data_IF_475139789970
#
_entry.id   IF_475139789970
#
_cell.length_a   1.000
_cell.length_b   1.000
_cell.length_c   1.000
_cell.angle_alpha   90.00
_cell.angle_beta   90.00
_cell.angle_gamma   90.00
#
_symmetry.space_group_name_H-M   'P 1'
#
loop_
_entity.id
_entity.type
_entity.pdbx_description
1 polymer ?
#
# COMPACT_ATOMS: atom_id res chain seq x y z
N UNK A 1 0.69 -0.64 -1.49
CA UNK A 1 0.74 -1.06 -0.37
C UNK A 1 0.50 -2.23 -1.22
N UNK A 2 -0.21 -3.47 0.94
CA UNK A 2 0.09 -4.65 0.77
C UNK A 2 -1.12 -5.15 -0.46
N UNK A 3 -2.15 -4.42 -0.50
CA UNK A 3 -3.38 -4.82 -1.03
C UNK A 3 -2.94 -4.90 -2.91
N UNK A 4 -2.29 -4.38 -2.99
CA UNK A 4 -1.52 -3.97 -4.67
C UNK A 4 -0.45 -5.19 -4.75
N UNK A 5 0.43 -5.52 -3.89
CA UNK A 5 1.11 -6.22 -4.02
C UNK A 5 0.01 -8.07 -4.14
N UNK A 6 -1.00 -8.03 -3.82
CA UNK A 6 -0.99 -8.84 -3.11
C UNK A 6 -2.39 -9.13 -4.77
N UNK A 7 -3.01 -8.38 -4.86
CA UNK A 7 -3.68 -8.68 -6.09
C UNK A 7 -3.23 -8.18 -7.59
N UNK A 8 -2.31 -7.65 -7.94
CA UNK A 8 -1.71 -7.62 -9.01
C UNK A 8 0.19 -8.40 -9.08
N UNK A 9 0.55 -8.97 -8.33
CA UNK A 9 1.88 -9.15 -8.07
C UNK A 9 2.72 -10.41 -7.85
N UNK A 10 1.24 -11.11 -6.78
CA UNK A 10 1.81 -12.31 -5.74
C UNK A 10 1.14 -13.42 -6.71
N UNK A 11 1.86 -14.20 -7.04
CA UNK A 11 0.77 -15.66 -6.99
C UNK A 11 0.12 -16.28 -6.09
N UNK A 12 0.25 -16.32 -5.03
CA UNK A 12 0.02 -16.85 -3.70
C UNK A 12 -0.39 -15.16 -3.12
N UNK A 13 -1.21 -15.07 -2.83
CA UNK A 13 -1.78 -13.59 -2.22
C UNK A 13 -2.24 -13.83 -0.60
N UNK A 14 -1.87 -13.12 0.10
CA UNK A 14 -2.43 -12.97 1.54
C UNK A 14 -3.23 -12.29 1.75
N UNK A 15 -4.54 -11.91 2.74
CA UNK A 15 -5.59 -10.95 2.50
C UNK A 15 -4.73 -10.00 3.02
N UNK A 16 -5.11 -9.10 2.48
CA UNK A 16 -5.19 -7.39 2.77
C UNK A 16 -5.93 -6.78 2.16
N UNK A 17 -6.60 -5.66 2.89
CA UNK A 17 -7.96 -5.39 2.56
C UNK A 17 -7.65 -3.79 2.85
N UNK A 18 -6.82 -2.93 3.63
CA UNK A 18 -5.98 -1.65 3.50
C UNK A 18 -5.77 -0.99 1.45
N UNK A 19 -6.56 -0.01 1.28
CA UNK A 19 -6.24 0.60 0.11
C UNK A 19 -5.19 1.52 0.03
N UNK A 20 -3.71 1.81 -0.31
CA UNK A 20 -2.85 3.01 -0.10
C UNK A 20 -2.91 3.47 -1.57
N UNK A 21 -3.68 4.85 -1.74
CA UNK A 21 -2.99 5.58 -2.96
C UNK A 21 -2.05 6.20 -3.00
N UNK A 22 -1.65 6.67 -4.32
CA UNK A 22 -0.75 8.07 -4.08
C UNK A 22 -1.47 8.80 -5.28
N UNK A 23 -1.72 10.58 -4.61
CA UNK A 23 -1.40 11.28 -6.00
C UNK A 23 -0.51 11.11 -6.54
N UNK A 24 -0.91 11.07 -8.28
CA UNK A 24 0.49 11.26 -9.56
C UNK A 24 -0.46 12.09 -10.66
N UNK A 25 -1.35 13.23 -9.93
CA UNK A 25 -1.90 14.21 -10.86
C UNK A 25 -0.55 15.14 -11.31
N UNK A 26 -0.21 15.89 -10.46
CA UNK A 26 0.51 16.49 -10.72
C UNK A 26 2.45 16.55 -9.45
N UNK A 27 3.06 16.88 -10.69
CA UNK A 27 4.40 17.23 -9.18
C UNK A 27 4.38 18.75 -8.48
N UNK A 28 3.75 19.36 -9.45
CA UNK A 28 3.55 21.12 -8.67
C UNK A 28 2.95 21.00 -6.80
N UNK A 29 3.34 21.72 -6.52
CA UNK A 29 2.55 21.76 -5.09
C UNK A 29 1.32 22.46 -5.41
N UNK A 30 1.15 23.49 -5.86
CA UNK A 30 -0.09 24.34 -5.99
C UNK A 30 -1.03 23.93 -6.85
N UNK A 31 -0.70 23.24 -7.83
CA UNK A 31 -1.49 22.25 -8.14
C UNK A 31 -1.94 21.29 -7.44
N UNK A 32 -1.30 20.45 -6.74
CA UNK A 32 -1.68 19.40 -6.05
C UNK A 32 -2.39 20.11 -4.76
N UNK A 33 -2.37 21.19 -4.33
CA UNK A 33 -3.55 21.61 -2.75
C UNK A 33 -4.42 22.09 -3.90
N UNK A 34 -4.64 22.56 -5.05
CA UNK A 34 -5.79 22.46 -5.73
C UNK A 34 -6.41 21.58 -6.13
N UNK A 35 -5.91 20.38 -6.64
CA UNK A 35 -6.97 19.00 -6.59
C UNK A 35 -6.90 18.18 -5.48
N UNK A 36 -6.43 18.72 -4.53
CA UNK A 36 -6.69 17.83 -2.80
C UNK A 36 -7.97 17.57 -2.15
N UNK A 37 -9.19 19.11 -2.34
CA UNK A 37 -10.37 18.62 -2.09
C UNK A 37 -11.08 17.78 -3.07
N UNK A 38 -10.86 17.96 -4.59
CA UNK A 38 -11.48 17.30 -5.35
C UNK A 38 -11.16 15.36 -5.12
N UNK A 39 -9.65 15.38 -5.43
CA UNK A 39 -9.75 13.88 -4.69
C UNK A 39 -10.19 13.59 -3.60
N UNK A 40 -10.27 14.16 -2.34
CA UNK A 40 -10.67 13.87 -1.30
C UNK A 40 -12.26 13.25 -1.56
N UNK A 41 -13.31 14.47 -2.22
CA UNK A 41 -14.41 14.42 -2.33
C UNK A 41 -14.27 13.03 -3.77
N UNK A 42 -14.21 13.05 -4.47
CA UNK A 42 -14.20 11.80 -5.39
C UNK A 42 -14.21 10.40 -4.41
N UNK A 43 -13.15 10.27 -3.32
CA UNK A 43 -13.09 9.37 -2.51
C UNK A 43 -14.55 8.90 -1.91
N UNK A 44 -15.20 9.46 -1.40
CA UNK A 44 -16.33 10.46 -0.88
C UNK A 44 -17.02 9.64 -1.41
N UNK A 45 -17.67 10.14 -2.12
CA UNK A 45 -18.81 9.83 -3.69
C UNK A 45 -18.42 8.04 -3.94
N UNK A 46 -17.32 8.06 -4.49
CA UNK A 46 -17.58 6.41 -4.46
C UNK A 46 -17.69 5.73 -3.37
N UNK A 47 -16.81 5.89 -2.16
CA UNK A 47 -17.58 5.36 -1.20
C UNK A 47 -18.98 5.17 -1.00
N UNK A 48 -19.50 6.42 -1.08
CA UNK A 48 -21.27 6.48 -0.61
C UNK A 48 -22.12 5.53 -1.67
N UNK A 49 -20.94 5.80 -2.97
CA UNK A 49 -22.18 4.94 -3.97
C UNK A 49 -22.14 3.33 -3.56
N UNK A 50 -21.22 2.76 -3.06
CA UNK A 50 -20.78 1.08 -3.10
C UNK A 50 -21.48 1.18 -1.68
N UNK A 51 -22.39 2.29 -0.93
CA UNK A 51 -22.99 2.24 0.41
C UNK A 51 -21.83 1.43 1.30
N UNK A 52 -20.86 2.36 1.53
CA UNK A 52 -19.50 2.10 2.66
C UNK A 52 -20.19 3.48 3.50
N UNK A 53 -20.15 3.17 4.80
CA UNK A 53 -20.17 4.62 5.54
C UNK A 53 -18.62 5.25 5.82
N UNK A 54 -18.17 6.29 5.81
CA UNK A 54 -17.24 6.42 5.69
C UNK A 54 -16.81 7.84 6.46
N UNK A 55 -15.33 7.72 7.47
CA UNK A 55 -15.15 8.22 8.39
C UNK A 55 -13.51 8.66 8.41
N UNK A 56 -13.25 9.97 7.84
CA UNK A 56 -11.74 10.73 7.73
C UNK A 56 -11.66 10.84 8.97
N UNK A 57 -9.97 10.36 9.40
CA UNK A 57 -9.24 9.96 10.29
C UNK A 57 -8.59 11.25 10.30
N UNK A 58 -8.33 11.68 11.64
CA UNK A 58 -7.16 12.98 12.01
C UNK A 58 -5.60 12.28 11.10
N UNK A 59 -5.27 13.12 10.32
CA UNK A 59 -3.76 12.78 9.98
C UNK A 59 -3.65 13.81 10.30
N UNK A 60 -1.94 13.66 10.91
CA UNK A 60 -0.87 14.35 11.07
C UNK A 60 0.23 14.31 9.57
N UNK A 61 -0.22 14.11 8.53
CA UNK A 61 0.69 13.82 7.34
C UNK A 61 -0.21 14.34 6.44
N UNK A 62 0.61 14.89 4.98
CA UNK A 62 0.08 15.54 3.87
C UNK A 62 -0.87 15.12 3.85
N UNK A 63 -1.26 13.98 3.60
CA UNK A 63 -1.91 12.82 3.01
C UNK A 63 -3.85 12.79 3.98
N UNK A 64 -4.38 12.20 3.03
CA UNK A 64 -5.87 11.93 4.58
C UNK A 64 -5.98 10.29 4.44
N UNK A 65 -6.61 9.99 5.53
CA UNK A 65 -6.76 8.48 5.81
C UNK A 65 -8.59 8.57 6.15
N UNK A 66 -9.13 7.59 5.91
CA UNK A 66 -10.50 7.44 5.90
C UNK A 66 -10.21 6.03 6.35
N UNK A 67 -11.43 5.69 7.25
CA UNK A 67 -12.24 4.22 7.60
C UNK A 67 -12.99 4.34 7.40
N UNK A 68 -13.25 3.19 6.46
CA UNK A 68 -14.35 2.50 6.21
C UNK A 68 -15.18 1.30 6.75
N UNK A 69 -16.56 1.36 6.98
CA UNK A 69 -17.04 0.78 7.68
C UNK A 69 -18.57 0.08 6.91
N UNK A 70 -18.24 -1.61 7.11
CA UNK A 70 -19.18 -2.22 6.26
C UNK A 70 -19.90 -3.56 7.07
N UNK A 71 -20.97 -3.79 7.05
CA UNK A 71 -21.04 -5.52 7.37
C UNK A 71 -20.58 -6.25 6.32
N UNK A 72 -20.14 -7.59 6.65
CA UNK A 72 -19.58 -8.37 6.11
C UNK A 72 -20.58 -9.66 5.68
N UNK A 73 -20.31 -10.54 5.14
CA UNK A 73 -20.88 -11.80 4.21
C UNK A 73 -21.49 -12.68 5.64
N UNK A 74 -20.32 -12.26 6.76
CA UNK A 74 -20.65 -13.56 7.98
C UNK A 74 -21.03 -12.34 9.03
N UNK A 75 -21.85 -11.29 8.84
CA UNK A 75 -22.88 -10.33 9.24
C UNK A 75 -21.70 -9.39 10.48
N UNK A 76 -20.53 -10.02 10.65
CA UNK A 76 -19.50 -8.60 11.09
C UNK A 76 -18.93 -7.54 10.51
N UNK A 77 -18.66 -6.82 11.69
CA UNK A 77 -18.23 -5.58 11.00
C UNK A 77 -17.23 -5.11 10.29
N UNK A 78 -16.48 -5.04 9.29
CA UNK A 78 -15.44 -4.77 8.63
C UNK A 78 -14.77 -3.25 8.56
N UNK A 79 -13.72 -3.00 8.82
CA UNK A 79 -13.08 -1.33 8.79
C UNK A 79 -12.12 -1.43 8.19
N UNK A 80 -11.77 -1.65 6.52
CA UNK A 80 -10.61 -1.05 5.90
C UNK A 80 -10.82 0.37 5.79
N UNK A 81 -9.42 0.55 5.78
CA UNK A 81 -8.60 1.60 5.68
C UNK A 81 -7.99 2.48 4.03
N UNK A 82 -8.66 3.27 3.84
CA UNK A 82 -7.71 3.57 2.32
C UNK A 82 -6.69 5.24 3.33
N UNK A 83 -5.96 4.60 2.76
CA UNK A 83 -4.65 5.85 2.86
C UNK A 83 -4.39 6.71 1.89
N UNK A 84 -4.19 7.73 1.65
CA UNK A 84 -3.96 8.68 0.86
C UNK A 84 -2.68 9.45 0.92
N UNK A 85 -1.64 9.21 -0.34
CA UNK A 85 -0.41 9.96 -0.12
C UNK A 85 -0.06 10.99 -1.02
N UNK A 86 0.02 12.30 -0.64
CA UNK A 86 0.18 13.54 -1.89
C UNK A 86 2.32 13.58 -1.95
N UNK A 87 2.52 12.81 -1.13
CA UNK A 87 4.28 13.52 -0.97
C UNK A 87 4.59 12.58 -2.45
N UNK A 88 4.40 11.51 -2.78
CA UNK A 88 4.80 10.29 -3.83
C UNK A 88 4.05 10.61 -5.35
N UNK A 89 4.09 11.78 -5.46
CA UNK A 89 3.67 12.43 -6.46
C UNK A 89 4.11 12.14 -8.20
N UNK A 90 5.63 12.05 -7.87
CA UNK A 90 6.04 12.06 -9.08
C UNK A 90 6.90 10.35 -8.53
N UNK A 91 6.05 9.53 -9.22
CA UNK A 91 6.70 8.08 -9.85
C UNK A 91 8.06 8.00 -10.00
N UNK A 92 8.65 7.12 -9.61
CA UNK A 92 10.36 7.06 -10.35
C UNK A 92 10.14 5.99 -12.08
N UNK A 93 9.15 5.64 -11.75
CA UNK A 93 8.69 4.93 -13.25
C UNK A 93 7.45 5.36 -13.60
N UNK A 94 6.99 5.12 -15.39
CA UNK A 94 5.76 5.21 -15.77
C UNK A 94 4.30 4.27 -14.69
N UNK A 95 3.57 4.77 -14.19
CA UNK A 95 2.47 4.24 -14.16
C UNK A 95 2.26 3.25 -14.97
N UNK A 96 1.41 1.98 -14.63
CA UNK A 96 0.83 0.80 -15.53
C UNK A 96 -0.57 0.30 -15.42
N UNK A 97 -1.30 0.72 -16.02
CA UNK A 97 -2.88 -0.01 -16.29
C UNK A 97 -2.72 -1.23 -15.53
N UNK A 98 -3.20 -2.15 -14.73
CA UNK A 98 -3.50 -3.43 -14.46
C UNK A 98 -4.64 -4.26 -14.31
N UNK A 99 -4.63 -5.31 -14.60
CA UNK A 99 -6.11 -6.04 -14.05
C UNK A 99 -5.64 -6.52 -13.27
N UNK A 100 -6.17 -6.97 -11.98
CA UNK A 100 -5.75 -7.33 -10.91
C UNK A 100 -5.88 -9.37 -11.23
N UNK A 101 -5.15 -10.04 -9.99
CA UNK A 101 -6.19 -11.21 -9.96
C UNK A 101 -7.72 -11.61 -9.77
N UNK A 102 -7.92 -12.43 -10.17
CA UNK A 102 -10.00 -12.67 -9.36
C UNK A 102 -10.25 -12.75 -7.60
N UNK A 103 -10.96 -12.04 -7.14
CA UNK A 103 -11.27 -11.69 -5.62
C UNK A 103 -12.94 -12.14 -6.02
N UNK A 104 -13.12 -13.31 -5.45
CA UNK A 104 -14.10 -13.92 -5.67
C UNK A 104 -14.58 -13.99 -7.30
N UNK A 105 -15.64 -13.43 -7.49
CA UNK A 105 -16.10 -13.03 -8.74
C UNK A 105 -15.50 -11.78 -9.15
N UNK A 106 -14.93 -11.14 -8.74
CA UNK A 106 -14.73 -9.47 -9.14
C UNK A 106 -13.12 -9.42 -9.62
N UNK A 107 -13.10 -8.12 -10.41
CA UNK A 107 -11.89 -8.15 -10.93
C UNK A 107 -11.79 -6.61 -11.16
N UNK A 108 -10.93 -5.93 -10.57
CA UNK A 108 -10.55 -4.30 -10.65
C UNK A 108 -9.75 -4.25 -12.37
N UNK A 109 -10.12 -3.50 -12.79
CA UNK A 109 -9.71 -3.37 -14.37
C UNK A 109 -9.08 -2.53 -14.28
N UNK A 110 -7.75 -2.17 -15.55
CA UNK A 110 -7.17 -0.63 -15.81
C UNK A 110 -6.69 -0.03 -14.28
N UNK A 111 -6.52 -0.62 -13.28
CA UNK A 111 -5.73 0.22 -12.17
C UNK A 111 -4.80 0.54 -12.77
N UNK A 112 -4.54 1.83 -12.74
CA UNK A 112 -3.05 2.72 -12.38
C UNK A 112 -2.15 2.20 -10.98
N UNK A 113 -0.96 0.89 -11.47
CA UNK A 113 -0.02 0.63 -10.28
C UNK A 113 1.49 1.66 -10.52
N UNK A 114 2.06 1.77 -9.66
CA UNK A 114 3.61 2.30 -9.46
C UNK A 114 4.09 0.97 -10.28
N UNK A 115 5.50 1.35 -10.58
CA UNK A 115 6.35 0.05 -10.93
C UNK A 115 6.61 -0.61 -9.90
N UNK A 116 6.92 -2.26 -10.15
CA UNK A 116 6.87 -3.45 -8.95
C UNK A 116 8.26 -2.66 -8.05
N UNK A 117 9.31 -2.45 -8.61
CA UNK A 117 10.28 -2.01 -7.92
C UNK A 117 9.73 -0.88 -6.88
N UNK A 118 9.35 -0.10 -7.06
CA UNK A 118 8.64 1.40 -6.18
C UNK A 118 7.95 0.75 -5.28
N UNK A 119 7.05 -0.50 -5.44
CA UNK A 119 5.99 -1.27 -4.47
C UNK A 119 6.96 -1.79 -3.66
N UNK A 120 8.06 -2.93 -4.30
CA UNK A 120 8.94 -3.52 -3.49
C UNK A 120 9.86 -2.81 -2.54
N UNK A 121 10.20 -1.24 -2.92
CA UNK A 121 11.07 -0.51 -2.03
C UNK A 121 10.20 -0.05 -0.94
N UNK A 122 9.21 0.30 -1.32
CA UNK A 122 7.99 0.83 -0.10
C UNK A 122 7.52 -0.56 1.24
N UNK A 123 7.41 -1.32 0.81
CA UNK A 123 7.19 -2.46 1.30
C UNK A 123 8.62 -3.08 2.29
N UNK A 124 9.81 -2.63 1.63
CA UNK A 124 11.13 -2.94 2.12
C UNK A 124 11.19 -2.05 3.26
N UNK A 125 11.50 -0.62 2.93
CA UNK A 125 11.18 0.47 4.12
C UNK A 125 10.30 0.23 5.14
N UNK A 126 8.99 -0.04 4.53
CA UNK A 126 8.22 -0.38 5.86
C UNK A 126 8.22 -1.32 7.17
N UNK A 127 9.47 -2.56 6.31
CA UNK A 127 9.64 -4.07 7.13
C UNK A 127 10.62 -3.23 7.93
N UNK A 128 11.68 -2.65 7.90
CA UNK A 128 12.59 -2.36 8.33
C UNK A 128 12.52 -0.65 9.46
N UNK A 129 11.23 -0.61 8.99
CA UNK A 129 10.60 1.06 10.12
C UNK A 129 9.96 0.33 11.12
N UNK A 130 9.27 -0.67 10.62
CA UNK A 130 8.04 -1.18 12.02
C UNK A 130 8.22 -2.72 11.90
N UNK A 131 9.14 -3.77 11.39
CA UNK A 131 9.12 -4.74 11.40
C UNK A 131 7.82 -5.64 11.77
N UNK A 132 6.67 -5.89 11.25
CA UNK A 132 5.64 -6.58 10.89
C UNK A 132 5.43 -7.75 10.50
N UNK A 133 4.99 -8.97 11.04
CA UNK A 133 5.28 -10.38 10.44
C UNK A 133 4.97 -10.45 9.03
N UNK A 134 3.72 -9.11 8.44
CA UNK A 134 3.05 -9.27 7.39
C UNK A 134 3.84 -8.53 6.01
N UNK A 135 4.94 -8.17 6.92
CA UNK A 135 5.65 -7.53 6.01
C UNK A 135 7.11 -8.35 5.38
N UNK A 136 7.26 -9.14 6.77
CA UNK A 136 8.23 -10.23 5.94
C UNK A 136 8.02 -10.99 4.98
N UNK A 137 6.23 -11.40 5.24
CA UNK A 137 6.03 -12.09 4.48
C UNK A 137 6.27 -11.67 2.54
N UNK A 138 5.72 -10.84 2.44
CA UNK A 138 5.52 -9.57 1.32
C UNK A 138 6.91 -9.16 0.89
N UNK A 139 7.64 -9.12 1.34
CA UNK A 139 9.27 -9.00 1.07
C UNK A 139 9.85 -10.53 0.80
N UNK A 140 9.34 -11.53 1.14
CA UNK A 140 10.17 -12.45 1.09
C UNK A 140 9.68 -12.54 -0.22
N UNK A 141 8.50 -12.93 -0.80
CA UNK A 141 7.34 -13.28 -1.83
C UNK A 141 8.16 -11.96 -2.98
N UNK A 142 8.69 -10.79 -2.49
CA UNK A 142 9.23 -9.93 -3.80
C UNK A 142 10.37 -10.65 -3.90
N UNK A 143 11.09 -10.41 -3.30
CA UNK A 143 12.59 -10.94 -3.26
C UNK A 143 13.02 -12.53 -4.06
N UNK A 144 12.07 -13.15 -4.41
CA UNK A 144 11.77 -14.79 -4.99
C UNK A 144 11.52 -14.18 -6.46
N UNK A 145 11.04 -13.24 -6.56
CA UNK A 145 10.89 -13.06 -7.72
C UNK A 145 11.84 -12.67 -8.79
N UNK A 146 12.00 -13.04 -10.27
CA UNK A 146 12.53 -13.11 -11.13
C UNK A 146 13.34 -11.56 -11.82
N UNK A 147 11.68 -11.34 -11.84
CA UNK A 147 11.27 -10.23 -12.50
C UNK A 147 11.57 -8.91 -12.00
N UNK A 148 12.20 -8.75 -10.77
CA UNK A 148 12.99 -7.70 -9.40
C UNK A 148 14.33 -7.47 -10.11
N UNK A 149 14.96 -6.90 -11.10
CA UNK A 149 16.02 -6.11 -10.74
C UNK A 149 16.63 -5.35 -9.75
N UNK A 150 17.75 -5.85 -9.53
CA UNK A 150 18.30 -5.29 -8.45
C UNK A 150 19.14 -3.68 -8.49
N UNK A 151 19.01 -3.58 -9.16
CA UNK A 151 19.37 -1.87 -9.27
C UNK A 151 18.63 -1.08 -9.42
N UNK A 152 17.70 -1.25 -10.18
CA UNK A 152 16.18 -0.58 -9.40
C UNK A 152 15.72 -0.62 -8.32
N UNK A 153 15.29 -1.86 -7.97
CA UNK A 153 15.11 -2.39 -6.44
C UNK A 153 15.99 -1.46 -5.46
N UNK A 154 17.25 -0.84 -5.70
CA UNK A 154 17.71 -0.41 -5.06
C UNK A 154 18.07 1.59 -5.08
N UNK A 155 17.85 1.54 -5.95
CA UNK A 155 17.30 2.56 -6.09
C UNK A 155 16.38 3.44 -5.11
N UNK A 156 15.06 2.54 -5.94
CA UNK A 156 13.82 2.80 -5.46
C UNK A 156 14.21 2.47 -3.97
N UNK A 157 14.46 1.97 -3.42
CA UNK A 157 15.07 1.90 -2.07
C UNK A 157 15.43 3.33 -1.25
N UNK A 158 16.88 3.80 -1.69
CA UNK A 158 16.99 4.63 -1.76
C UNK A 158 16.17 5.92 -1.72
N UNK A 159 15.23 6.08 -2.04
CA UNK A 159 14.61 6.96 -2.17
C UNK A 159 12.91 6.78 -1.31
N UNK A 160 12.53 5.75 -1.23
CA UNK A 160 11.37 5.24 -0.65
C UNK A 160 12.14 5.63 0.95
N UNK A 161 13.04 4.49 1.34
CA UNK A 161 13.50 4.98 2.57
C UNK A 161 14.18 6.22 3.25
N UNK A 162 14.63 7.29 2.04
CA UNK A 162 15.01 8.45 2.43
C UNK A 162 13.40 9.30 2.69
N UNK A 163 12.74 9.11 2.26
CA UNK A 163 11.09 9.70 3.01
C UNK A 163 10.99 9.15 4.36
N UNK A 164 11.44 7.95 4.93
CA UNK A 164 11.44 7.74 6.37
C UNK A 164 12.23 8.50 7.27
N UNK A 165 11.69 8.41 8.67
CA UNK A 165 11.80 9.03 9.46
C UNK A 165 13.18 8.22 10.05
N UNK A 166 13.28 7.07 9.62
CA UNK A 166 14.02 6.08 10.00
C UNK A 166 15.56 5.93 9.89
N UNK A 167 16.80 6.01 10.95
CA UNK A 167 18.11 6.56 11.01
C UNK A 167 18.23 4.74 9.79
N UNK A 168 18.91 5.16 8.47
CA UNK A 168 19.35 3.55 8.20
C UNK A 168 20.76 3.51 8.46
N UNK A 169 21.36 3.89 9.81
CA UNK A 169 22.92 3.71 9.68
C UNK A 169 22.60 2.64 11.26
N UNK A 170 21.68 2.45 11.66
CA UNK A 170 21.33 2.14 12.56
C UNK A 170 20.29 0.24 12.60
N UNK A 171 19.75 0.22 11.72
CA UNK A 171 19.15 -0.71 10.82
C UNK A 171 20.19 -2.11 10.74
N UNK A 172 19.77 -3.09 11.54
CA UNK A 172 20.46 -4.42 11.73
C UNK A 172 19.41 -5.91 11.06
N UNK A 173 20.45 -6.55 10.81
CA UNK A 173 19.29 -7.93 10.73
C UNK A 173 18.37 -8.50 11.80
N UNK A 174 18.78 -8.15 12.91
CA UNK A 174 18.09 -8.71 13.83
C UNK A 174 16.57 -7.80 14.14
N UNK A 175 16.66 -6.84 13.76
CA UNK A 175 15.57 -5.77 13.54
C UNK A 175 14.51 -6.60 12.54
N UNK A 176 15.19 -7.52 11.62
CA UNK A 176 13.82 -7.83 10.72
C UNK A 176 13.55 -9.12 11.45
N UNK A 177 12.78 -9.22 12.73
CA UNK A 177 12.80 -10.53 14.05
C UNK A 177 11.06 -11.03 12.91
N UNK A 178 11.24 -12.47 12.85
CA UNK A 178 9.79 -13.04 12.98
C UNK A 178 8.96 -13.27 14.30
N UNK A 179 8.08 -12.15 14.14
CA UNK A 179 7.11 -12.66 15.78
C UNK A 179 6.31 -13.93 14.99
N UNK A 180 6.25 -14.76 16.19
CA UNK A 180 5.81 -16.31 15.79
C UNK A 180 4.04 -16.31 16.20
N UNK A 181 3.90 -15.55 17.05
CA UNK A 181 2.30 -15.12 18.10
C UNK A 181 1.71 -14.30 16.40
N UNK A 182 2.21 -13.14 16.17
CA UNK A 182 1.90 -12.14 14.89
C UNK A 182 1.23 -13.07 13.77
N UNK A 183 2.72 -14.01 13.21
CA UNK A 183 2.42 -14.72 12.46
C UNK A 183 1.43 -15.81 12.24
N UNK A 184 1.12 -16.70 13.03
CA UNK A 184 -0.23 -17.04 13.84
C UNK A 184 -1.44 -16.14 13.76
N UNK A 185 -1.25 -15.03 14.31
CA UNK A 185 -2.54 -14.34 14.58
C UNK A 185 -3.06 -13.65 13.09
N UNK A 186 -2.16 -12.96 12.06
CA UNK A 186 -1.80 -12.62 11.14
C UNK A 186 -1.84 -13.02 9.43
N UNK A 187 -1.15 -14.45 9.58
CA UNK A 187 -0.69 -15.41 8.51
C UNK A 187 -1.81 -16.11 8.22
N UNK A 188 -1.64 -17.36 9.40
CA UNK A 188 -1.87 -18.62 9.66
C UNK A 188 -3.05 -18.58 9.15
N UNK A 189 -4.54 -18.08 9.85
CA UNK A 189 -5.75 -18.13 9.52
C UNK A 189 -6.34 -17.52 7.93
N UNK A 190 -5.75 -17.28 7.26
CA UNK A 190 -6.02 -17.27 5.86
C UNK A 190 -5.83 -18.33 4.67
#
# INVERSE_FOLDING_TARGET
>A
GGTALNIFLFDVPRLSVDIDLNYVGSGDRATMLADKPKVEQAIQAVCAREGLTVKRMPSEHAGGKWRLSFVNTAGSSANPEVDLNFMLRVPLWPVTALDSQMLGPAVAKEIAVVDRHELAAGKLAALCSRNASRDIFDARELLRRDDIDRGKLRLAFVVYGGLNRKDWRTVRVDDVAADALQLKRELVPM
#
